data_IF_705869812479
#
_entry.id   IF_705869812479
#
_cell.length_a   1.000
_cell.length_b   1.000
_cell.length_c   1.000
_cell.angle_alpha   90.00
_cell.angle_beta   90.00
_cell.angle_gamma   90.00
#
_symmetry.space_group_name_H-M   'P 1'
#
loop_
_entity.id
_entity.type
_entity.pdbx_description
1 polymer ?
#
# COMPACT_ATOMS: atom_id res chain seq x y z
N UNK A 1 -2.24 28.60 -6.05
CA UNK A 1 -2.72 27.91 -5.03
C UNK A 1 -2.65 26.44 -5.31
N UNK A 2 -1.05 25.74 -4.75
CA UNK A 2 -0.55 24.50 -4.64
C UNK A 2 -1.32 23.40 -3.95
N UNK A 3 -2.19 22.89 -4.07
CA UNK A 3 -3.08 22.21 -3.11
C UNK A 3 -2.14 20.81 -2.94
N UNK A 4 -1.17 20.52 -2.39
CA UNK A 4 -0.54 19.48 -1.27
C UNK A 4 -1.47 18.35 -1.44
N UNK A 5 -1.36 17.19 -2.05
CA UNK A 5 -2.32 16.23 -1.30
C UNK A 5 -1.12 15.48 -0.42
N UNK A 6 -2.04 15.09 0.86
CA UNK A 6 -1.33 14.66 1.63
C UNK A 6 -1.40 13.12 1.18
N UNK A 7 -0.56 12.19 1.12
CA UNK A 7 -0.83 10.78 1.14
C UNK A 7 -0.42 10.42 2.72
N UNK A 8 -1.92 10.07 3.53
CA UNK A 8 -0.95 9.72 5.06
C UNK A 8 -1.10 8.11 4.74
N UNK A 9 -0.20 7.60 4.53
CA UNK A 9 1.14 6.62 4.55
C UNK A 9 2.31 6.08 5.48
N UNK A 10 2.87 5.57 5.77
CA UNK A 10 4.14 4.79 6.31
C UNK A 10 4.75 4.90 4.77
N UNK A 11 6.00 5.79 5.43
CA UNK A 11 6.88 5.84 4.19
C UNK A 11 8.11 4.61 4.68
N UNK A 12 8.16 3.99 3.41
CA UNK A 12 9.66 3.00 4.22
C UNK A 12 10.48 3.13 2.72
N UNK A 13 11.85 2.89 3.08
CA UNK A 13 12.80 3.25 1.93
C UNK A 13 13.41 1.80 2.16
N UNK A 14 13.58 0.71 1.27
CA UNK A 14 13.80 -0.58 1.60
C UNK A 14 14.74 -1.16 0.00
N UNK A 15 15.33 -2.06 0.03
CA UNK A 15 15.59 -2.75 -0.81
C UNK A 15 15.17 -3.88 -1.13
N UNK A 16 14.19 -3.53 -2.29
CA UNK A 16 13.37 -5.31 -2.78
C UNK A 16 13.83 -5.60 -3.59
N UNK A 17 14.48 -5.56 -4.50
CA UNK A 17 15.51 -6.55 -5.22
C UNK A 17 17.02 -6.42 -5.49
N UNK A 18 17.46 -7.70 -5.52
CA UNK A 18 18.96 -7.84 -5.61
C UNK A 18 19.62 -7.16 -5.96
N UNK A 19 19.40 -6.20 -7.23
CA UNK A 19 19.66 -4.92 -8.01
C UNK A 19 20.55 -3.64 -7.18
N UNK A 20 20.19 -4.11 -5.82
CA UNK A 20 20.72 -2.52 -4.33
C UNK A 20 19.87 -1.79 -5.05
N UNK A 21 18.71 -0.99 -5.75
CA UNK A 21 18.46 -0.18 -6.36
C UNK A 21 17.20 -0.03 -5.23
N UNK A 22 17.16 1.48 -4.19
CA UNK A 22 16.75 1.71 -3.92
C UNK A 22 14.98 1.82 -4.03
N UNK A 23 14.03 1.32 -3.52
CA UNK A 23 12.56 1.41 -3.45
C UNK A 23 11.59 2.16 -2.63
N UNK A 24 11.08 3.17 -2.94
CA UNK A 24 9.79 3.60 -1.82
C UNK A 24 8.54 2.90 -1.90
N UNK A 25 8.30 2.47 -0.94
CA UNK A 25 6.57 2.32 -1.26
C UNK A 25 5.75 3.16 -0.38
N UNK A 26 4.60 3.07 -1.08
CA UNK A 26 3.71 4.09 -0.71
C UNK A 26 2.17 3.29 -0.75
N UNK A 27 0.92 3.78 -0.12
CA UNK A 27 -0.35 3.33 -0.66
C UNK A 27 -1.22 4.48 -0.43
N UNK A 28 -2.52 4.30 -0.92
CA UNK A 28 -3.41 5.52 -0.92
C UNK A 28 -4.54 4.38 -0.18
N UNK A 29 -5.07 4.85 0.40
CA UNK A 29 -6.59 4.44 0.56
C UNK A 29 -7.60 5.81 0.38
N UNK A 30 -9.04 5.30 -0.31
CA UNK A 30 -9.57 5.97 -0.89
C UNK A 30 -10.76 6.01 0.03
N UNK A 31 -11.46 7.97 0.40
CA UNK A 31 -12.32 7.77 1.04
C UNK A 31 -13.91 7.92 0.19
N UNK A 32 -14.78 7.14 1.02
CA UNK A 32 -15.96 7.89 0.18
C UNK A 32 -16.61 8.99 0.99
N UNK A 33 -17.68 9.88 -0.11
CA UNK A 33 -17.73 10.89 0.03
C UNK A 33 -17.86 11.81 1.52
N UNK A 34 -17.04 12.68 1.64
CA UNK A 34 -17.00 13.47 3.07
C UNK A 34 -17.89 14.30 3.46
N UNK A 35 -18.71 13.47 4.02
CA UNK A 35 -20.66 13.84 4.28
C UNK A 35 -20.09 13.46 6.17
N UNK A 36 -19.03 12.80 6.40
CA UNK A 36 -18.88 12.53 8.32
C UNK A 36 -17.24 13.07 7.97
N UNK A 37 -17.16 14.17 7.96
CA UNK A 37 -15.71 14.44 8.98
C UNK A 37 -15.16 13.91 10.38
N UNK A 38 -14.56 13.16 10.34
CA UNK A 38 -13.76 12.30 11.53
C UNK A 38 -14.49 10.44 11.66
N UNK A 39 -14.77 10.53 10.53
CA UNK A 39 -15.06 8.93 10.62
C UNK A 39 -13.94 8.78 9.44
N UNK A 40 -13.02 7.32 9.77
CA UNK A 40 -12.32 6.45 8.29
C UNK A 40 -13.27 5.36 7.68
N UNK A 41 -13.86 6.11 6.85
CA UNK A 41 -14.72 5.63 5.82
C UNK A 41 -13.81 5.64 4.54
N UNK A 42 -12.96 4.15 4.35
CA UNK A 42 -12.55 3.99 3.20
C UNK A 42 -13.30 3.27 2.24
N UNK A 43 -13.61 3.57 0.74
CA UNK A 43 -13.98 2.62 -0.14
C UNK A 43 -13.64 2.01 -1.21
N UNK A 44 -11.65 1.86 -1.18
CA UNK A 44 -10.60 0.98 -1.24
C UNK A 44 -9.44 1.55 -1.51
N UNK A 45 -8.42 1.10 -1.83
CA UNK A 45 -6.86 1.05 -1.78
C UNK A 45 -5.81 0.86 -2.67
N UNK A 46 -4.93 1.38 -2.96
CA UNK A 46 -3.59 1.10 -3.76
C UNK A 46 -2.79 1.13 -3.84
N UNK A 47 -1.61 0.25 -3.53
CA UNK A 47 -0.25 0.85 -3.39
C UNK A 47 0.43 1.05 -4.44
N UNK A 48 1.88 1.39 -4.55
CA UNK A 48 2.76 2.02 -5.38
C UNK A 48 4.24 1.35 -5.09
N UNK A 49 4.94 1.49 -6.06
CA UNK A 49 6.36 1.16 -6.15
C UNK A 49 7.08 1.95 -6.50
N UNK A 50 7.90 2.87 -6.36
CA UNK A 50 8.72 3.83 -7.35
C UNK A 50 9.99 2.89 -7.10
N UNK A 51 10.87 3.14 -7.92
CA UNK A 51 12.41 3.02 -8.29
C UNK A 51 13.09 4.11 -8.71
N UNK A 52 14.19 4.13 -7.82
CA UNK A 52 15.03 5.61 -7.71
C UNK A 52 15.82 5.23 -9.28
N UNK A 53 16.01 6.28 -9.76
CA UNK A 53 16.46 6.11 -11.14
C UNK A 53 18.12 6.95 -11.30
N UNK A 54 18.64 7.36 -10.22
CA UNK A 54 19.87 8.10 -9.80
C UNK A 54 19.26 9.81 -9.74
N UNK A 55 18.14 10.18 -10.07
CA UNK A 55 17.75 11.92 -9.86
C UNK A 55 16.27 11.77 -9.10
N UNK A 56 14.81 10.75 -9.32
CA UNK A 56 14.29 10.68 -8.64
C UNK A 56 13.69 9.45 -8.99
N UNK A 57 12.40 9.35 -7.90
CA UNK A 57 11.59 8.33 -8.05
C UNK A 57 10.30 8.07 -9.12
N UNK A 58 11.08 7.06 -9.37
CA UNK A 58 9.89 6.49 -11.04
C UNK A 58 8.73 5.79 -10.52
N UNK A 59 7.69 5.93 -11.24
CA UNK A 59 6.80 4.81 -10.60
C UNK A 59 7.13 3.48 -11.54
N UNK A 60 7.77 2.59 -10.78
CA UNK A 60 7.51 1.07 -11.25
C UNK A 60 6.38 -0.07 -11.11
N UNK A 61 5.94 0.28 -10.26
CA UNK A 61 4.51 -0.65 -10.18
C UNK A 61 3.33 0.51 -9.49
N UNK A 62 2.00 -0.13 -9.87
CA UNK A 62 1.04 0.52 -9.53
C UNK A 62 -0.31 -1.05 -9.20
N UNK A 63 -0.24 -0.93 -8.17
CA UNK A 63 -1.35 -2.32 -7.43
C UNK A 63 -2.69 -2.11 -8.56
N UNK A 64 -3.66 -3.09 -8.43
CA UNK A 64 -5.38 -3.33 -9.16
C UNK A 64 -5.34 -2.19 -7.47
N UNK A 65 -7.04 -2.01 -7.74
CA UNK A 65 -7.46 -1.36 -6.43
C UNK A 65 -8.08 -2.49 -5.31
N UNK A 66 -8.17 -2.32 -4.59
CA UNK A 66 -8.21 -3.43 -3.67
C UNK A 66 -9.99 -2.47 -2.76
N UNK A 67 -10.69 -2.75 -2.97
CA UNK A 67 -12.17 -3.21 -2.01
C UNK A 67 -12.16 -2.94 -0.08
N UNK A 68 -10.88 -2.67 -0.08
CA UNK A 68 -10.30 -2.60 1.30
C UNK A 68 -9.14 -1.31 1.34
N UNK A 69 -9.12 -1.17 3.09
CA UNK A 69 -8.23 -0.03 2.98
C UNK A 69 -7.01 -1.08 3.56
N UNK A 70 -5.70 -0.52 3.65
CA UNK A 70 -4.46 -0.84 3.97
C UNK A 70 -4.33 -0.35 4.78
N UNK A 71 -3.93 -0.65 6.61
CA UNK A 71 -3.90 0.05 7.59
C UNK A 71 -2.17 -0.06 7.76
N UNK A 72 -1.41 -1.25 7.11
CA UNK A 72 0.11 -1.20 7.76
C UNK A 72 0.90 -1.85 6.20
N UNK A 73 1.59 -1.86 6.48
CA UNK A 73 2.36 -2.60 5.67
C UNK A 73 4.22 -3.45 5.90
N UNK A 74 4.72 -4.33 5.38
CA UNK A 74 5.92 -4.56 6.02
C UNK A 74 6.51 -5.48 4.74
N UNK A 75 7.84 -5.24 4.56
CA UNK A 75 8.88 -5.93 3.05
C UNK A 75 9.22 -6.67 4.33
N UNK A 76 9.75 -8.41 3.78
CA UNK A 76 10.00 -8.66 4.38
C UNK A 76 9.94 -10.18 3.30
N UNK A 77 11.21 -11.37 3.49
CA UNK A 77 11.11 -12.77 2.96
C UNK A 77 10.59 -13.55 3.78
N UNK A 78 9.08 -13.59 3.33
CA UNK A 78 7.90 -14.00 3.78
C UNK A 78 7.84 -15.85 3.77
N UNK A 79 8.57 -15.94 2.60
CA UNK A 79 8.69 -17.53 2.50
C UNK A 79 9.69 -17.89 2.63
N UNK A 80 10.76 -17.22 2.21
CA UNK A 80 12.15 -17.59 2.97
C UNK A 80 12.78 -18.17 1.86
N UNK A 81 12.42 -17.61 0.25
CA UNK A 81 12.85 -17.69 -0.93
C UNK A 81 14.29 -17.46 -1.19
N UNK A 82 14.59 -16.02 -0.44
CA UNK A 82 16.09 -15.31 -0.58
C UNK A 82 15.32 -13.85 -1.32
N UNK A 83 14.05 -13.88 -2.03
CA UNK A 83 13.55 -12.45 -2.22
C UNK A 83 12.83 -11.88 -1.30
N UNK A 84 12.93 -10.52 -1.60
CA UNK A 84 11.28 -9.82 -0.46
C UNK A 84 10.10 -9.54 -0.86
N UNK A 85 9.37 -10.13 -0.37
CA UNK A 85 7.26 -9.71 -0.62
C UNK A 85 6.58 -8.62 0.20
N UNK A 86 6.42 -7.77 -0.08
CA UNK A 86 5.21 -7.21 0.28
C UNK A 86 4.39 -7.25 0.66
N UNK A 87 4.50 -7.51 2.58
CA UNK A 87 3.20 -8.08 2.87
C UNK A 87 2.44 -6.39 3.38
N UNK A 88 0.78 -6.74 3.40
CA UNK A 88 -0.13 -5.80 3.19
C UNK A 88 -1.19 -5.88 3.86
N UNK A 89 -1.02 -5.39 5.02
CA UNK A 89 -2.45 -5.41 6.35
C UNK A 89 -3.65 -4.50 5.96
N UNK A 90 -4.84 -5.37 5.44
CA UNK A 90 -5.92 -4.42 5.03
C UNK A 90 -7.36 -5.18 5.75
N UNK A 91 -8.07 -4.14 5.73
CA UNK A 91 -9.18 -4.43 6.59
C UNK A 91 -10.15 -4.24 5.51
N UNK A 92 -10.80 -5.18 5.43
CA UNK A 92 -12.50 -5.63 4.74
C UNK A 92 -13.69 -4.58 5.41
N UNK A 93 -14.84 -4.00 5.07
CA UNK A 93 -15.71 -3.56 5.59
C UNK A 93 -16.64 -4.67 5.32
N UNK A 94 -17.88 -5.26 6.09
CA UNK A 94 -18.48 -6.03 6.00
C UNK A 94 -19.25 -4.75 5.30
N UNK A 95 -20.64 -5.84 4.36
CA UNK A 95 -21.54 -4.63 3.27
C UNK A 95 -22.66 -3.93 4.56
N UNK A 96 -22.66 -4.10 5.77
CA UNK A 96 -23.20 -3.26 6.71
C UNK A 96 -22.60 -2.81 7.27
N UNK A 97 -23.04 -1.52 7.84
CA UNK A 97 -22.24 -0.02 8.99
C UNK A 97 -22.23 -1.29 10.86
N UNK A 98 -23.28 -2.09 10.99
CA UNK A 98 -23.54 -2.89 11.52
C UNK A 98 -22.48 -3.99 11.95
N UNK A 99 -21.75 -4.42 10.88
CA UNK A 99 -20.57 -5.93 11.29
C UNK A 99 -19.70 -5.52 11.59
N UNK A 100 -18.72 -6.32 12.20
CA UNK A 100 -17.45 -6.31 12.65
C UNK A 100 -16.16 -6.05 11.41
N UNK A 101 -16.02 -5.25 11.22
CA UNK A 101 -14.90 -5.71 10.21
C UNK A 101 -13.51 -6.67 10.33
N UNK A 102 -12.97 -7.14 8.98
CA UNK A 102 -12.52 -8.43 9.23
C UNK A 102 -11.33 -7.66 8.40
N UNK A 103 -10.10 -8.34 9.44
CA UNK A 103 -8.47 -7.83 8.93
C UNK A 103 -8.19 -9.08 8.22
N UNK A 104 -7.03 -8.85 6.99
CA UNK A 104 -6.49 -9.55 6.39
C UNK A 104 -5.24 -9.04 6.22
N UNK A 105 -4.09 -9.96 6.04
CA UNK A 105 -2.59 -9.79 5.70
C UNK A 105 -2.95 -10.70 4.48
N UNK A 106 -2.23 -10.04 3.21
CA UNK A 106 -1.85 -10.56 1.96
C UNK A 106 -0.63 -10.01 1.43
N UNK A 107 0.50 -11.02 0.60
CA UNK A 107 1.31 -10.79 0.17
C UNK A 107 1.37 -10.66 -1.17
N UNK A 108 2.35 -9.90 -1.73
CA UNK A 108 2.73 -9.38 -3.16
C UNK A 108 4.08 -9.87 -3.52
N UNK A 109 4.53 -10.69 -4.24
CA UNK A 109 5.74 -10.79 -4.84
C UNK A 109 6.23 -9.88 -6.01
N UNK A 110 7.32 -9.45 -5.57
CA UNK A 110 7.67 -7.99 -6.13
C UNK A 110 8.45 -8.48 -7.76
N UNK A 111 9.35 -9.72 -7.38
CA UNK A 111 9.77 -9.81 -8.76
C UNK A 111 9.01 -11.03 -9.36
N UNK A 112 7.88 -10.29 -10.74
CA UNK A 112 7.31 -11.72 -11.11
C UNK A 112 8.08 -12.42 -12.22
N UNK A 113 8.56 -13.12 -11.91
CA UNK A 113 9.24 -14.40 -13.13
C UNK A 113 8.57 -14.27 -14.69
#
# INVERSE_FOLDING_TARGET
MHISRRVPGKIEITQLATDQIPRLLLFKNYKWFGFFAGLPLYEGSRFYILRWDGTKFEEEFESERFDSYISDYAVADVDNDGQQELAVAMVHRGDDFFKTPQSQIFTYELERK
#
